data_IF_281211823018
#
_entry.id   IF_281211823018
#
_cell.length_a   1.000
_cell.length_b   1.000
_cell.length_c   1.000
_cell.angle_alpha   90.00
_cell.angle_beta   90.00
_cell.angle_gamma   90.00
#
_symmetry.space_group_name_H-M   'P 1'
#
loop_
_entity.id
_entity.type
_entity.pdbx_description
1 polymer ?
#
# COMPACT_ATOMS: atom_id res chain seq x y z
N UNK A 1 -8.62 -8.25 23.73
CA UNK A 1 -8.21 -6.94 22.98
C UNK A 1 -8.46 -5.70 24.00
N UNK A 2 -7.04 -5.40 24.27
CA UNK A 2 -7.04 -4.37 24.79
C UNK A 2 -7.79 -3.04 24.50
N UNK A 3 -8.18 -2.58 25.94
CA UNK A 3 -9.38 -1.71 25.50
C UNK A 3 -8.57 -0.38 25.15
N UNK A 4 -7.60 -0.10 24.77
CA UNK A 4 -7.00 1.36 24.31
C UNK A 4 -7.00 0.93 22.68
N UNK A 5 -6.54 -0.34 22.65
CA UNK A 5 -6.68 -0.96 21.09
C UNK A 5 -8.05 -0.32 19.94
N UNK A 6 -9.14 -0.81 20.76
CA UNK A 6 -10.80 -0.45 20.58
C UNK A 6 -10.96 0.91 20.87
N UNK A 7 -10.67 1.41 21.70
CA UNK A 7 -10.67 3.28 21.47
C UNK A 7 -9.97 3.25 20.04
N UNK A 8 -9.00 3.40 19.99
CA UNK A 8 -8.26 4.34 18.35
C UNK A 8 -8.87 3.51 17.53
N UNK A 9 -9.12 2.05 16.94
CA UNK A 9 -10.21 1.93 15.90
C UNK A 9 -10.73 2.60 16.55
N UNK A 10 -11.95 2.85 17.17
CA UNK A 10 -13.30 3.99 17.25
C UNK A 10 -12.92 5.45 16.50
N UNK A 11 -11.35 5.95 17.35
CA UNK A 11 -11.17 7.09 16.89
C UNK A 11 -10.97 7.67 15.57
N UNK A 12 -10.19 6.39 14.82
CA UNK A 12 -9.73 6.00 13.45
C UNK A 12 -10.93 6.47 12.44
N UNK A 13 -11.77 5.33 12.86
CA UNK A 13 -13.30 5.36 12.10
C UNK A 13 -14.22 6.64 12.28
N UNK A 14 -13.99 7.50 13.19
CA UNK A 14 -14.32 8.87 13.32
C UNK A 14 -13.79 9.82 12.40
N UNK A 15 -12.69 9.97 12.39
CA UNK A 15 -12.37 10.82 11.40
C UNK A 15 -12.45 10.73 9.83
N UNK A 16 -12.72 11.82 9.37
CA UNK A 16 -13.39 11.98 7.83
C UNK A 16 -12.02 11.68 7.39
N UNK A 17 -10.80 12.15 7.61
CA UNK A 17 -9.61 12.09 6.52
C UNK A 17 -9.35 10.14 6.47
N UNK A 18 -9.95 9.37 7.26
CA UNK A 18 -9.51 8.02 7.15
C UNK A 18 -10.39 7.64 6.09
N UNK A 19 -11.64 8.11 5.87
CA UNK A 19 -12.14 7.28 4.43
C UNK A 19 -12.24 8.33 2.85
N UNK A 20 -11.21 9.27 2.91
CA UNK A 20 -10.38 9.45 1.95
C UNK A 20 -9.64 8.59 0.80
N UNK A 21 -8.66 7.73 1.52
CA UNK A 21 -8.17 6.87 0.76
C UNK A 21 -9.67 5.61 0.45
N UNK A 22 -10.16 4.82 1.20
CA UNK A 22 -11.06 3.81 0.57
C UNK A 22 -11.78 4.86 -0.48
N UNK A 23 -12.42 5.98 -0.34
CA UNK A 23 -13.49 6.38 -1.34
C UNK A 23 -12.68 6.75 -2.92
N UNK A 24 -11.46 7.75 -2.64
CA UNK A 24 -10.82 7.68 -4.07
C UNK A 24 -10.31 6.13 -4.75
N UNK A 25 -9.78 5.30 -3.75
CA UNK A 25 -9.19 3.80 -4.04
C UNK A 25 -11.07 3.33 -4.79
N UNK A 26 -11.78 3.33 -4.52
CA UNK A 26 -13.17 2.89 -4.93
C UNK A 26 -13.29 3.95 -6.50
N UNK A 27 -13.43 4.88 -6.21
CA UNK A 27 -13.42 5.58 -7.23
C UNK A 27 -12.51 5.51 -8.21
N UNK A 28 -11.37 5.07 -8.00
CA UNK A 28 -10.50 4.74 -9.41
C UNK A 28 -10.36 3.31 -9.74
N UNK A 29 -11.04 2.37 -9.05
CA UNK A 29 -10.89 0.93 -9.68
C UNK A 29 -12.45 1.01 -10.22
N UNK A 30 -13.39 2.07 -9.90
CA UNK A 30 -14.16 1.83 -11.14
C UNK A 30 -14.00 2.75 -12.47
N UNK A 31 -13.70 3.71 -12.21
CA UNK A 31 -12.75 4.34 -13.75
C UNK A 31 -12.18 3.49 -14.24
N UNK A 32 -11.11 2.67 -13.84
CA UNK A 32 -10.51 1.25 -14.65
C UNK A 32 -11.01 0.19 -14.86
N UNK A 33 -12.44 0.36 -14.49
CA UNK A 33 -13.40 -0.78 -14.45
C UNK A 33 -14.05 -0.38 -15.90
N UNK A 34 -14.29 0.98 -16.23
CA UNK A 34 -14.81 1.83 -17.32
C UNK A 34 -14.14 1.72 -18.27
N UNK A 35 -12.67 2.12 -18.33
CA UNK A 35 -11.39 1.99 -19.18
C UNK A 35 -11.38 0.86 -19.57
N UNK A 36 -11.01 0.04 -18.96
CA UNK A 36 -11.00 -1.81 -19.59
C UNK A 36 -11.98 -1.99 -20.19
N UNK A 37 -13.43 -1.68 -20.14
CA UNK A 37 -14.49 -2.57 -20.77
C UNK A 37 -14.69 -1.84 -22.26
N UNK A 38 -14.48 -0.21 -21.77
CA UNK A 38 -15.00 0.81 -23.07
C UNK A 38 -13.46 0.91 -23.98
N UNK A 39 -12.80 1.07 -22.93
CA UNK A 39 -11.34 1.56 -24.21
C UNK A 39 -10.90 0.86 -25.00
N UNK A 40 -10.63 1.59 -26.24
CA UNK A 40 -10.58 1.33 -27.63
C UNK A 40 -9.02 0.43 -27.67
N UNK A 41 -7.96 0.70 -26.93
CA UNK A 41 -7.02 0.73 -27.02
C UNK A 41 -6.88 -0.89 -26.64
N UNK A 42 -7.67 -1.51 -25.25
CA UNK A 42 -7.41 -2.70 -25.12
C UNK A 42 -8.54 -3.43 -26.09
N UNK A 43 -9.08 -3.14 -26.64
CA UNK A 43 -10.22 -3.43 -27.71
C UNK A 43 -9.09 -3.91 -29.23
N UNK A 44 -8.23 -2.67 -29.02
CA UNK A 44 -7.18 -3.09 -30.04
C UNK A 44 -6.41 -4.24 -29.67
N UNK A 45 -5.89 -4.53 -28.76
CA UNK A 45 -5.02 -5.11 -28.21
C UNK A 45 -5.27 -6.33 -27.99
N UNK A 46 -6.92 -6.88 -27.81
CA UNK A 46 -7.95 -8.03 -28.11
C UNK A 46 -7.59 -8.71 -29.57
N UNK A 47 -7.93 -8.05 -30.59
CA UNK A 47 -7.88 -8.12 -31.64
C UNK A 47 -6.74 -8.39 -32.24
N UNK A 48 -5.89 -7.60 -32.21
CA UNK A 48 -4.44 -8.06 -32.05
C UNK A 48 -3.95 -9.56 -32.25
N UNK A 49 -4.23 -10.02 -31.18
CA UNK A 49 -4.32 -11.29 -30.26
C UNK A 49 -4.85 -11.86 -30.53
N UNK A 50 -6.05 -11.91 -31.68
CA UNK A 50 -7.02 -12.66 -31.86
C UNK A 50 -7.21 -13.47 -33.27
N UNK A 51 -6.07 -12.29 -34.13
CA UNK A 51 -5.59 -12.64 -35.16
C UNK A 51 -4.63 -13.73 -35.18
N UNK A 52 -3.24 -14.02 -34.23
CA UNK A 52 -1.99 -14.49 -34.13
C UNK A 52 -2.69 -15.91 -32.85
N UNK A 53 -3.32 -15.61 -32.53
CA UNK A 53 -3.82 -16.78 -31.28
C UNK A 53 -5.11 -16.83 -31.24
N UNK A 54 -5.66 -18.47 -30.58
CA UNK A 54 -6.62 -18.65 -30.44
C UNK A 54 -6.91 -18.70 -28.90
N UNK A 55 -7.44 -17.59 -28.55
CA UNK A 55 -7.90 -17.20 -27.11
C UNK A 55 -8.85 -17.64 -26.63
N UNK A 56 -8.80 -18.27 -25.91
CA UNK A 56 -10.05 -19.52 -25.43
C UNK A 56 -10.41 -18.58 -24.20
N UNK A 57 -11.24 -17.31 -24.45
CA UNK A 57 -12.51 -16.24 -23.27
C UNK A 57 -11.12 -14.66 -23.84
N UNK A 58 -11.88 -14.11 -23.20
CA UNK A 58 -11.52 -12.74 -23.22
C UNK A 58 -10.69 -12.07 -22.19
N UNK A 59 -9.72 -11.46 -23.40
CA UNK A 59 -8.29 -10.71 -22.31
C UNK A 59 -8.76 -9.71 -21.13
N UNK A 60 -10.00 -9.63 -21.27
CA UNK A 60 -10.41 -8.08 -20.40
C UNK A 60 -11.33 -9.33 -19.08
N UNK A 61 -10.62 -9.65 -18.60
CA UNK A 61 -11.35 -10.79 -17.11
C UNK A 61 -11.03 -9.77 -15.73
N UNK A 62 -11.51 -10.32 -14.82
CA UNK A 62 -11.46 -10.40 -13.30
C UNK A 62 -10.05 -9.81 -12.81
N UNK A 63 -8.86 -11.14 -13.00
CA UNK A 63 -7.85 -11.25 -13.26
C UNK A 63 -6.89 -10.30 -13.62
N UNK A 64 -7.85 -9.46 -14.90
CA UNK A 64 -7.06 -8.79 -15.68
C UNK A 64 -6.89 -7.20 -14.93
N UNK A 65 -8.77 -6.95 -14.42
CA UNK A 65 -8.54 -6.01 -14.07
C UNK A 65 -7.93 -5.21 -12.39
N UNK A 66 -7.89 -7.09 -11.65
CA UNK A 66 -7.45 -6.86 -10.12
C UNK A 66 -5.38 -6.73 -10.31
N UNK A 67 -4.91 -6.93 -11.46
CA UNK A 67 -3.84 -7.21 -11.96
C UNK A 67 -3.30 -5.57 -12.02
N UNK A 68 -4.44 -4.51 -12.87
CA UNK A 68 -4.42 -3.55 -13.79
C UNK A 68 -4.06 -2.22 -12.01
N UNK A 69 -4.99 -2.90 -11.24
CA UNK A 69 -4.88 -1.80 -9.83
C UNK A 69 -3.65 -1.81 -9.36
N UNK A 70 -2.58 -2.87 -9.37
CA UNK A 70 -1.41 -3.11 -9.31
C UNK A 70 0.04 -2.40 -9.99
N UNK A 71 -0.35 -1.32 -11.20
CA UNK A 71 0.20 -0.64 -12.00
C UNK A 71 1.01 0.09 -11.19
N UNK A 72 2.70 0.64 -11.14
CA UNK A 72 3.40 0.87 -10.73
C UNK A 72 2.42 2.68 -10.12
N UNK A 73 1.96 3.42 -11.10
CA UNK A 73 1.48 4.23 -10.48
C UNK A 73 0.57 4.20 -9.16
N UNK A 74 -0.12 3.30 -9.24
CA UNK A 74 -1.50 2.97 -7.69
C UNK A 74 0.00 2.74 -6.60
N UNK A 75 0.82 2.16 -6.58
CA UNK A 75 1.34 1.38 -5.70
C UNK A 75 2.73 2.29 -5.36
N UNK A 76 2.97 3.19 -6.34
CA UNK A 76 4.46 3.76 -6.15
C UNK A 76 3.94 5.58 -5.64
N UNK A 77 2.92 5.93 -6.08
CA UNK A 77 2.41 7.30 -5.76
C UNK A 77 0.99 7.38 -4.79
N UNK A 78 0.06 6.38 -5.55
CA UNK A 78 -1.14 6.73 -4.71
C UNK A 78 -1.56 6.29 -3.47
N UNK A 79 -1.60 5.04 -3.33
CA UNK A 79 -1.66 4.23 -2.43
C UNK A 79 -0.23 5.05 -0.88
N UNK A 80 0.70 5.62 -1.40
CA UNK A 80 1.61 5.67 -0.26
C UNK A 80 1.05 7.07 0.37
N UNK A 81 0.48 7.94 -0.23
CA UNK A 81 -0.19 9.75 -0.29
C UNK A 81 -1.20 8.69 0.88
N UNK A 82 -2.15 7.48 0.58
CA UNK A 82 -3.54 7.74 1.59
C UNK A 82 -2.56 7.13 2.72
N UNK A 83 -1.99 6.24 3.25
CA UNK A 83 -1.45 5.52 4.00
C UNK A 83 -0.49 6.47 5.04
N UNK A 84 0.31 7.62 4.40
CA UNK A 84 0.90 8.49 4.42
C UNK A 84 -0.24 9.38 5.52
N UNK A 85 -1.37 9.70 4.96
CA UNK A 85 -2.33 10.71 5.35
C UNK A 85 -3.04 10.03 6.74
N UNK A 86 -3.05 8.67 7.08
CA UNK A 86 -3.54 8.20 8.02
C UNK A 86 -2.44 8.03 9.40
N UNK A 87 -1.32 7.18 8.87
CA UNK A 87 -0.31 7.48 9.77
C UNK A 87 0.77 8.49 10.08
N UNK A 88 1.02 9.74 9.55
CA UNK A 88 1.27 11.11 9.76
C UNK A 88 0.09 11.64 10.53
N UNK A 89 -1.27 11.20 11.02
CA UNK A 89 -2.38 11.73 12.16
C UNK A 89 -1.98 11.41 12.97
N UNK A 90 -1.48 9.86 13.22
CA UNK A 90 -2.06 9.06 14.45
C UNK A 90 -1.28 9.48 15.47
N UNK A 91 -0.28 10.27 15.42
CA UNK A 91 0.62 10.83 16.70
C UNK A 91 0.50 12.09 16.11
N UNK A 92 0.54 13.03 15.62
CA UNK A 92 1.13 14.52 15.36
C UNK A 92 -0.34 15.30 15.52
N UNK A 93 -1.35 14.57 15.30
CA UNK A 93 -2.96 15.35 15.38
C UNK A 93 -3.01 15.32 17.13
N UNK A 94 -2.56 14.40 17.07
CA UNK A 94 -3.22 14.49 19.35
C UNK A 94 -1.90 15.13 20.16
N UNK A 95 -1.12 15.86 19.19
CA UNK A 95 0.05 16.32 19.61
C UNK A 95 -0.40 17.98 19.25
N UNK A 96 -1.16 18.33 18.07
CA UNK A 96 -1.23 19.16 18.02
C UNK A 96 -2.75 19.86 18.51
N UNK A 97 -3.79 18.91 18.79
CA UNK A 97 -4.84 19.06 19.61
C UNK A 97 -4.65 19.02 21.69
N UNK A 98 -3.59 19.03 21.65
CA UNK A 98 -3.48 18.58 23.34
C UNK A 98 -4.17 17.82 24.22
N UNK A 99 -4.42 16.90 23.14
CA UNK A 99 -5.65 15.79 23.56
C UNK A 99 -4.59 14.69 24.19
N UNK A 100 -2.86 14.58 23.76
CA UNK A 100 -2.30 13.68 24.25
C UNK A 100 -1.30 13.93 25.73
N UNK A 101 -1.93 15.24 26.36
CA UNK A 101 -1.65 14.66 27.59
C UNK A 101 -2.84 14.35 28.32
N UNK A 102 -4.11 14.57 28.22
CA UNK A 102 -5.04 13.65 28.78
C UNK A 102 -5.32 12.23 28.67
N UNK A 103 -4.42 11.94 27.67
CA UNK A 103 -4.50 9.98 27.64
C UNK A 103 -2.77 9.61 28.25
N UNK A 104 -2.03 10.89 29.00
CA UNK A 104 -1.13 10.20 29.68
C UNK A 104 -1.20 10.24 31.29
N UNK A 105 -2.61 11.39 31.23
CA UNK A 105 -2.86 11.21 32.87
C UNK A 105 -3.50 9.80 33.02
N UNK A 106 -3.97 8.99 32.43
CA UNK A 106 -4.41 7.43 32.39
C UNK A 106 -3.07 6.27 32.80
N UNK A 107 -3.05 5.59 33.62
CA UNK A 107 -2.37 4.87 33.71
C UNK A 107 -2.26 3.27 33.00
N UNK A 108 -1.35 4.00 31.92
CA UNK A 108 -1.03 3.30 30.57
C UNK A 108 0.10 3.85 30.25
N UNK A 109 1.34 2.49 29.62
CA UNK A 109 2.79 2.76 29.49
C UNK A 109 2.53 3.28 27.58
N UNK A 110 3.62 4.28 27.86
CA UNK A 110 3.55 5.20 26.79
C UNK A 110 4.12 4.11 25.46
N UNK A 111 4.86 3.01 25.40
CA UNK A 111 5.05 2.27 24.80
C UNK A 111 3.73 1.44 24.36
N UNK A 112 2.44 1.00 25.16
CA UNK A 112 1.69 0.23 24.93
C UNK A 112 0.58 1.43 24.07
N UNK A 113 0.35 2.69 24.39
CA UNK A 113 -0.25 3.75 23.86
C UNK A 113 0.20 3.09 22.16
N UNK A 114 1.53 3.59 21.90
CA UNK A 114 2.03 4.02 20.97
C UNK A 114 1.83 2.58 19.68
N UNK A 115 2.40 1.16 20.51
CA UNK A 115 2.21 -0.09 19.75
C UNK A 115 0.53 -0.18 19.21
N UNK A 116 -0.76 -0.06 20.41
CA UNK A 116 -1.66 0.39 19.93
C UNK A 116 -2.16 1.01 18.35
N UNK A 117 -1.42 1.98 18.40
CA UNK A 117 -1.71 3.15 17.42
C UNK A 117 -0.87 2.85 16.01
N UNK A 118 0.33 2.20 16.03
CA UNK A 118 1.16 1.88 14.94
C UNK A 118 0.09 0.01 14.46
N UNK A 119 -0.03 -0.03 14.97
CA UNK A 119 -1.10 -1.63 14.68
C UNK A 119 -2.36 -1.45 14.42
N UNK A 120 -3.38 -0.47 14.68
CA UNK A 120 -4.70 0.14 14.00
C UNK A 120 -3.74 0.65 12.90
N UNK A 121 -2.72 1.78 12.47
CA UNK A 121 -2.61 1.86 11.18
C UNK A 121 -1.81 1.04 9.97
N UNK A 122 -1.23 -0.19 10.47
CA UNK A 122 -1.08 -1.67 10.04
C UNK A 122 -2.12 -1.60 9.30
N UNK A 123 -3.33 -1.89 10.25
CA UNK A 123 -4.25 -2.89 10.12
C UNK A 123 -5.58 -1.81 8.90
N UNK A 124 -5.34 -0.40 8.71
CA UNK A 124 -5.53 0.13 7.87
C UNK A 124 -5.34 0.15 6.75
N UNK A 125 -3.53 0.05 6.46
CA UNK A 125 -2.95 -0.09 4.94
C UNK A 125 -3.04 -1.55 4.73
N UNK A 126 -3.44 -2.54 5.20
CA UNK A 126 -3.50 -3.57 5.35
C UNK A 126 -5.39 -3.94 4.21
N UNK A 127 -6.26 -3.23 5.15
CA UNK A 127 -7.77 -2.92 4.77
C UNK A 127 -7.64 -2.28 3.57
N UNK A 128 -6.75 -1.19 3.57
CA UNK A 128 -6.54 -0.06 1.66
C UNK A 128 -6.63 -1.41 0.90
N UNK A 129 -5.46 -1.86 0.81
CA UNK A 129 -5.05 -2.46 -0.19
C UNK A 129 -5.26 -3.90 -0.66
N UNK A 130 -5.83 -4.60 0.43
CA UNK A 130 -6.79 -5.97 0.06
C UNK A 130 -8.02 -5.64 -0.36
N UNK A 131 -8.75 -4.24 0.19
CA UNK A 131 -9.98 -3.72 -0.46
C UNK A 131 -10.03 -3.03 -1.17
N UNK A 132 -8.65 -2.76 -2.36
CA UNK A 132 -8.60 -2.22 -3.51
C UNK A 132 -8.40 -3.86 -4.38
N UNK A 133 -7.77 -4.62 -4.20
CA UNK A 133 -7.63 -5.99 -4.96
C UNK A 133 -9.08 -6.98 -4.59
N UNK A 134 -9.99 -7.02 -3.84
CA UNK A 134 -10.92 -7.18 -3.53
C UNK A 134 -12.41 -6.65 -4.06
N UNK A 135 -12.42 -5.48 -3.91
CA UNK A 135 -13.19 -4.53 -5.04
C UNK A 135 -13.04 -4.38 -6.57
N UNK A 136 -11.81 -4.44 -6.99
CA UNK A 136 -11.48 -4.96 -8.56
C UNK A 136 -11.55 -6.10 -9.28
N UNK A 137 -11.81 -7.14 -8.02
CA UNK A 137 -11.86 -8.56 -8.18
C UNK A 137 -13.78 -9.01 -8.05
N UNK A 138 -14.01 -7.83 -7.86
CA UNK A 138 -15.96 -8.46 -7.23
C UNK A 138 -16.34 -7.97 -8.65
N UNK A 139 -15.65 -6.36 -8.89
CA UNK A 139 -16.16 -5.36 -9.88
C UNK A 139 -16.10 -6.15 -11.07
N UNK A 140 -14.66 -6.94 -11.48
CA UNK A 140 -14.43 -7.77 -12.57
C UNK A 140 -15.26 -8.72 -12.74
N UNK A 141 -15.18 -9.35 -11.65
CA UNK A 141 -16.14 -10.56 -11.79
C UNK A 141 -17.42 -10.17 -12.67
N UNK A 142 -18.27 -9.16 -11.92
CA UNK A 142 -19.68 -8.85 -12.08
C UNK A 142 -19.92 -8.30 -13.74
N UNK A 143 -18.62 -7.62 -14.11
CA UNK A 143 -18.70 -6.77 -15.02
C UNK A 143 -17.72 -7.26 -16.63
N UNK A 144 -17.14 -8.38 -16.19
CA UNK A 144 -15.87 -8.64 -17.50
C UNK A 144 -16.10 -10.51 -17.09
N UNK A 145 -16.67 -10.50 -16.39
CA UNK A 145 -16.23 -12.18 -16.35
C UNK A 145 -15.23 -12.98 -15.49
N UNK A 146 -14.72 -14.25 -15.36
CA UNK A 146 -13.65 -15.23 -15.09
C UNK A 146 -12.96 -15.19 -16.26
N UNK A 147 -11.69 -15.19 -16.14
CA UNK A 147 -10.70 -16.10 -17.45
C UNK A 147 -9.61 -15.83 -16.73
N UNK A 148 -8.38 -16.23 -17.76
CA UNK A 148 -6.89 -16.44 -17.25
C UNK A 148 -6.94 -15.74 -17.25
N UNK A 149 -5.58 -15.33 -16.76
CA UNK A 149 -4.54 -13.76 -16.95
C UNK A 149 -3.53 -14.17 -17.83
N UNK A 150 -3.99 -13.20 -18.84
CA UNK A 150 -2.58 -13.29 -20.17
C UNK A 150 -1.84 -12.16 -20.02
N UNK A 151 -0.56 -12.25 -19.83
CA UNK A 151 0.25 -11.36 -19.66
C UNK A 151 1.34 -11.22 -21.19
N UNK A 152 1.63 -10.06 -21.43
CA UNK A 152 2.21 -9.61 -23.14
C UNK A 152 3.51 -8.78 -22.62
N UNK A 153 3.90 -8.54 -20.99
CA UNK A 153 5.60 -8.03 -20.75
C UNK A 153 6.76 -8.76 -21.34
N UNK A 154 6.57 -10.44 -21.11
CA UNK A 154 7.86 -10.92 -21.04
C UNK A 154 7.18 -12.21 -22.11
N UNK A 155 6.44 -12.08 -23.37
CA UNK A 155 6.13 -13.34 -24.06
C UNK A 155 4.59 -13.13 -23.16
N UNK A 156 3.85 -14.17 -24.47
CA UNK A 156 2.80 -14.36 -23.77
C UNK A 156 2.56 -15.79 -22.55
N UNK A 157 2.36 -14.95 -21.57
CA UNK A 157 2.38 -16.23 -20.22
C UNK A 157 0.14 -16.31 -20.00
N UNK A 158 -0.21 -17.05 -20.24
CA UNK A 158 -1.50 -17.63 -19.97
C UNK A 158 -1.34 -18.23 -18.24
N UNK A 159 -1.99 -17.51 -17.80
CA UNK A 159 -1.78 -18.15 -16.37
C UNK A 159 -3.35 -18.59 -15.39
N UNK A 160 -3.83 -20.15 -15.61
CA UNK A 160 -4.78 -20.24 -15.12
C UNK A 160 -5.56 -19.01 -14.25
N UNK A 161 -6.66 -19.02 -13.85
CA UNK A 161 -7.70 -18.54 -12.85
C UNK A 161 -7.09 -18.68 -11.48
N UNK A 162 -7.03 -20.03 -11.10
CA UNK A 162 -6.64 -20.45 -9.86
C UNK A 162 -5.21 -20.18 -9.34
N UNK A 163 -4.56 -19.97 -10.32
CA UNK A 163 -3.01 -19.91 -10.14
C UNK A 163 -2.56 -18.09 -10.47
N UNK A 164 -3.57 -17.50 -10.63
CA UNK A 164 -3.57 -16.04 -10.96
C UNK A 164 -3.76 -15.38 -9.67
N UNK A 165 -4.95 -16.05 -9.26
CA UNK A 165 -5.38 -15.21 -8.12
C UNK A 165 -4.60 -15.47 -7.26
N UNK A 166 -3.83 -16.71 -6.67
CA UNK A 166 -2.88 -17.03 -5.63
C UNK A 166 -1.65 -15.80 -5.77
N UNK A 167 -1.49 -15.63 -6.97
CA UNK A 167 -0.26 -14.87 -7.22
C UNK A 167 -0.78 -13.45 -6.63
N UNK A 168 -1.91 -13.00 -7.12
CA UNK A 168 -2.58 -11.39 -6.99
C UNK A 168 -2.71 -12.03 -5.78
N UNK A 169 -3.45 -12.84 -4.77
CA UNK A 169 -3.61 -12.50 -3.23
C UNK A 169 -1.45 -12.45 -2.59
N UNK A 170 -0.74 -13.11 -2.85
CA UNK A 170 0.74 -13.00 -2.63
C UNK A 170 0.67 -11.64 -2.63
N UNK A 171 0.82 -11.11 -3.85
CA UNK A 171 1.38 -9.89 -4.80
C UNK A 171 0.70 -8.67 -4.05
N UNK A 172 -0.70 -8.60 -3.63
CA UNK A 172 -1.57 -7.63 -2.77
C UNK A 172 -0.93 -7.50 -1.67
N UNK A 173 -0.42 -8.85 -0.90
CA UNK A 173 0.15 -9.00 0.76
C UNK A 173 1.58 -8.05 0.83
N UNK A 174 2.50 -8.96 -0.47
CA UNK A 174 3.78 -7.76 -0.39
C UNK A 174 3.21 -6.42 -0.78
N UNK A 175 2.41 -5.70 -1.41
CA UNK A 175 2.39 -4.37 -1.51
C UNK A 175 1.95 -4.11 -0.33
N UNK A 176 0.45 -4.51 0.35
CA UNK A 176 0.58 -4.24 1.97
C UNK A 176 1.40 -4.13 3.24
N UNK A 177 2.43 -4.73 2.81
CA UNK A 177 3.38 -5.24 4.08
C UNK A 177 4.43 -3.95 3.82
N UNK A 178 4.24 -3.52 2.11
CA UNK A 178 5.26 -2.29 1.51
C UNK A 178 4.69 -0.71 2.24
N UNK A 179 3.25 -0.71 2.08
CA UNK A 179 2.57 0.23 2.49
C UNK A 179 2.76 0.48 3.84
N UNK A 180 3.04 -0.79 4.94
CA UNK A 180 3.07 -0.90 6.26
C UNK A 180 4.32 -0.31 7.08
N UNK A 181 5.69 -0.91 5.53
CA UNK A 181 7.13 -0.07 5.47
C UNK A 181 6.67 1.48 5.62
N UNK A 182 6.08 2.05 4.30
CA UNK A 182 6.20 3.51 3.98
C UNK A 182 5.32 3.87 5.26
N UNK A 183 4.51 3.66 5.83
CA UNK A 183 3.68 4.28 7.04
C UNK A 183 4.08 4.27 8.06
N UNK A 184 5.20 3.33 8.43
CA UNK A 184 6.23 3.18 9.73
C UNK A 184 7.04 4.35 9.49
N UNK A 185 7.41 5.07 8.44
CA UNK A 185 8.46 6.04 8.13
C UNK A 185 7.43 7.29 8.26
N UNK A 186 6.32 6.90 8.30
CA UNK A 186 4.67 8.41 8.13
C UNK A 186 4.88 8.59 9.93
N UNK A 187 4.56 7.26 9.99
CA UNK A 187 4.73 7.49 12.07
C UNK A 187 5.79 7.79 12.79
N UNK A 188 6.92 7.47 12.28
CA UNK A 188 8.14 8.03 13.13
C UNK A 188 8.15 9.13 13.10
N UNK A 189 8.08 10.03 11.96
CA UNK A 189 8.09 11.08 11.42
C UNK A 189 7.29 12.21 12.53
N UNK A 190 5.85 11.61 12.39
CA UNK A 190 4.63 11.94 13.33
C UNK A 190 5.11 11.98 14.87
N UNK A 191 5.79 11.47 15.02
CA UNK A 191 6.26 11.42 16.35
C UNK A 191 7.23 12.15 16.89
N UNK A 192 8.04 12.93 16.07
CA UNK A 192 8.94 14.12 16.06
C UNK A 192 7.97 15.42 15.64
N UNK A 193 7.47 15.29 14.84
CA UNK A 193 6.50 16.30 14.70
C UNK A 193 5.49 16.61 15.26
N UNK A 194 4.75 18.22 15.36
CA UNK A 194 3.83 18.69 16.33
C UNK A 194 2.68 18.81 15.11
N UNK A 195 2.87 18.85 14.21
CA UNK A 195 1.82 18.91 12.89
C UNK A 195 1.80 17.63 11.87
N UNK A 196 1.04 17.44 11.84
CA UNK A 196 0.38 15.93 10.93
C UNK A 196 0.27 16.37 9.51
N UNK A 197 0.29 17.91 9.01
CA UNK A 197 1.14 17.90 7.85
C UNK A 197 2.24 17.82 6.90
N UNK A 198 3.34 18.64 8.43
CA UNK A 198 4.53 18.24 8.36
C UNK A 198 4.68 16.88 7.96
N UNK A 199 4.33 15.91 9.00
CA UNK A 199 4.49 14.57 8.94
C UNK A 199 4.28 13.97 7.60
N UNK A 200 3.12 14.07 7.36
CA UNK A 200 2.50 13.60 5.90
C UNK A 200 3.70 14.03 4.62
N UNK A 201 3.66 15.11 4.54
CA UNK A 201 4.55 15.76 3.35
C UNK A 201 5.99 15.21 3.61
N UNK A 202 6.73 15.03 4.90
CA UNK A 202 7.82 14.57 5.06
C UNK A 202 8.38 13.23 4.83
N UNK A 203 7.12 12.61 4.77
CA UNK A 203 6.73 10.81 4.47
C UNK A 203 6.82 10.37 3.32
N UNK A 204 5.93 11.02 2.49
CA UNK A 204 6.00 11.59 0.89
C UNK A 204 6.84 11.78 0.16
N UNK A 205 7.61 12.93 0.79
CA UNK A 205 9.05 13.43 0.53
C UNK A 205 9.84 12.50 0.41
N UNK A 206 10.34 11.58 1.49
CA UNK A 206 11.04 10.77 1.70
C UNK A 206 10.64 9.45 0.54
N UNK A 207 9.37 9.17 0.26
CA UNK A 207 9.39 7.72 -0.79
C UNK A 207 9.25 8.53 -2.12
N UNK A 208 8.62 9.94 -2.75
CA UNK A 208 9.47 10.20 -3.56
C UNK A 208 10.56 10.64 -4.01
N UNK A 209 11.48 11.04 -3.35
CA UNK A 209 12.96 10.94 -3.04
C UNK A 209 13.29 9.74 -3.64
N UNK A 210 13.10 8.63 -2.53
CA UNK A 210 13.85 7.38 -2.66
C UNK A 210 13.19 6.93 -4.16
N UNK A 211 12.53 7.26 -4.44
CA UNK A 211 11.84 6.79 -6.30
C UNK A 211 12.77 7.32 -6.61
N UNK A 212 12.99 8.72 -7.53
CA UNK A 212 14.07 9.20 -7.93
C UNK A 212 15.44 9.18 -7.36
N UNK A 213 15.72 8.80 -6.87
CA UNK A 213 17.31 8.34 -6.45
C UNK A 213 17.39 6.45 -7.05
N UNK A 214 16.67 5.97 -7.00
CA UNK A 214 16.36 4.84 -7.64
C UNK A 214 16.38 4.53 -9.19
N UNK A 215 15.69 6.03 -9.77
CA UNK A 215 16.33 5.89 -11.57
C UNK A 215 17.53 6.55 -11.64
N UNK A 216 18.25 7.26 -10.57
CA UNK A 216 19.27 7.81 -10.92
C UNK A 216 20.80 6.52 -11.16
N UNK A 217 21.31 6.30 -12.80
CA UNK A 217 22.62 5.27 -12.54
C UNK A 217 23.66 5.90 -12.25
N UNK A 218 23.73 7.29 -11.04
CA UNK A 218 24.76 7.48 -10.30
C UNK A 218 24.60 6.69 -9.03
N UNK A 219 23.39 6.37 -8.49
CA UNK A 219 23.04 5.80 -7.11
C UNK A 219 22.74 4.37 -7.51
N UNK A 220 22.85 3.96 -8.32
CA UNK A 220 22.88 2.16 -8.46
C UNK A 220 23.47 1.57 -7.45
N UNK A 221 24.53 1.66 -6.64
CA UNK A 221 25.34 1.32 -5.38
C UNK A 221 24.04 1.32 -4.25
N UNK A 222 23.01 1.72 -4.27
CA UNK A 222 22.03 2.14 -3.45
C UNK A 222 20.76 1.87 -3.49
N UNK A 223 20.51 1.60 -4.86
CA UNK A 223 19.34 0.63 -5.31
C UNK A 223 19.03 -0.62 -4.51
N UNK A 224 19.36 -1.41 -4.09
CA UNK A 224 19.26 -2.40 -3.42
C UNK A 224 19.69 -2.12 -1.91
N UNK A 225 19.23 -1.21 -1.29
CA UNK A 225 18.64 -0.66 0.07
C UNK A 225 17.60 0.08 0.03
N UNK A 226 16.88 0.81 -1.03
CA UNK A 226 15.84 2.03 -1.28
C UNK A 226 14.27 0.68 -1.30
N UNK A 227 13.39 0.97 -0.13
CA UNK A 227 12.63 0.56 -0.03
C UNK A 227 11.61 0.64 -1.03
N UNK A 228 11.88 1.50 -2.48
CA UNK A 228 10.92 1.73 -3.22
C UNK A 228 11.39 0.33 -4.58
N UNK A 229 12.72 0.45 -4.71
CA UNK A 229 12.60 -0.50 -5.50
C UNK A 229 12.55 -2.37 -4.94
N UNK A 230 11.95 -2.35 -3.93
CA UNK A 230 11.22 -3.40 -3.67
C UNK A 230 9.82 -3.68 -3.93
N UNK A 231 9.07 -2.22 -3.82
CA UNK A 231 7.52 -1.93 -4.31
C UNK A 231 7.38 -2.59 -5.67
N UNK A 232 8.03 -3.07 -6.80
CA UNK A 232 8.10 -3.48 -7.77
C UNK A 232 6.96 -4.54 -8.18
N UNK A 233 5.95 -4.79 -7.36
CA UNK A 233 5.09 -6.20 -7.30
C UNK A 233 4.80 -6.78 -8.45
N UNK A 234 4.76 -5.90 -9.51
CA UNK A 234 4.23 -6.63 -10.47
C UNK A 234 5.37 -7.71 -11.01
N UNK A 235 6.34 -7.69 -10.87
CA UNK A 235 7.65 -8.96 -10.68
C UNK A 235 7.44 -10.12 -10.73
N UNK A 236 6.10 -10.06 -9.52
CA UNK A 236 6.35 -11.62 -9.08
C UNK A 236 4.60 -12.18 -9.19
N UNK A 237 4.07 -11.22 -10.06
CA UNK A 237 2.66 -12.02 -10.66
C UNK A 237 2.93 -12.86 -12.38
N UNK A 238 4.38 -12.27 -12.68
CA UNK A 238 4.82 -12.69 -14.31
C UNK A 238 6.23 -13.90 -14.14
N UNK A 239 6.09 -14.60 -15.25
CA UNK A 239 7.10 -15.53 -15.00
C UNK A 239 6.82 -16.67 -14.21
N UNK A 240 8.24 -16.95 -13.92
CA UNK A 240 8.65 -17.38 -12.56
C UNK A 240 8.30 -16.79 -11.78
N UNK A 241 7.74 -17.60 -10.63
CA UNK A 241 8.48 -16.96 -9.06
C UNK A 241 9.75 -17.14 -8.70
N UNK A 242 10.38 -15.98 -8.59
CA UNK A 242 12.01 -15.58 -7.74
C UNK A 242 11.88 -15.91 -6.59
N UNK A 243 11.57 -17.06 -5.70
CA UNK A 243 11.84 -16.69 -4.31
C UNK A 243 12.63 -15.99 -3.24
N UNK A 244 13.96 -15.54 -4.13
CA UNK A 244 15.35 -15.27 -3.54
C UNK A 244 14.02 -13.42 -3.46
N UNK A 245 13.98 -12.97 -4.63
CA UNK A 245 13.89 -11.53 -4.47
C UNK A 245 12.96 -11.20 -3.95
N UNK A 246 11.60 -12.36 -3.42
CA UNK A 246 10.22 -12.73 -2.66
C UNK A 246 10.75 -12.21 -1.44
N UNK A 247 11.79 -13.14 -0.32
CA UNK A 247 12.19 -13.23 0.41
C UNK A 247 13.12 -11.82 1.11
N UNK A 248 13.91 -11.39 -0.10
CA UNK A 248 14.50 -10.17 0.28
C UNK A 248 14.09 -8.89 0.46
N UNK A 249 12.68 -9.21 -0.63
CA UNK A 249 11.71 -7.97 -0.51
C UNK A 249 10.78 -7.96 1.09
N UNK A 250 10.26 -9.16 1.49
CA UNK A 250 9.62 -9.02 2.71
C UNK A 250 10.32 -8.68 3.72
N UNK A 251 12.37 -8.83 3.97
CA UNK A 251 13.11 -9.03 4.83
C UNK A 251 13.19 -7.28 4.86
N UNK A 252 13.75 -6.86 3.51
CA UNK A 252 13.61 -5.27 3.92
C UNK A 252 12.43 -4.62 4.29
N UNK A 253 11.26 -4.59 3.73
CA UNK A 253 10.32 -4.50 4.12
C UNK A 253 10.20 -4.52 5.71
N UNK A 254 10.01 -5.72 6.32
CA UNK A 254 10.24 -5.22 7.59
C UNK A 254 11.43 -4.88 8.24
N UNK A 255 12.05 -4.86 7.69
CA UNK A 255 13.71 -4.48 8.79
C UNK A 255 13.19 -2.44 8.38
N UNK A 256 12.67 -1.80 7.55
CA UNK A 256 12.20 -0.70 7.71
C UNK A 256 11.38 -0.14 8.36
N UNK A 257 9.84 -1.34 8.56
CA UNK A 257 9.27 -1.23 9.42
C UNK A 257 9.37 -1.17 10.87
N UNK A 258 10.19 -2.34 11.51
CA UNK A 258 10.97 -2.10 12.61
C UNK A 258 12.06 -0.91 13.07
N UNK A 259 12.56 -0.50 12.62
CA UNK A 259 13.65 0.34 12.39
C UNK A 259 13.19 1.79 12.84
N UNK A 260 11.90 2.30 11.96
CA UNK A 260 11.03 3.41 11.85
C UNK A 260 10.05 3.38 13.19
N UNK A 261 9.70 2.09 13.71
CA UNK A 261 9.11 1.88 15.06
C UNK A 261 9.94 1.93 15.80
N UNK A 262 11.11 1.16 16.21
CA UNK A 262 11.94 1.66 16.93
C UNK A 262 12.10 3.12 16.99
N UNK A 263 12.86 3.56 16.19
CA UNK A 263 13.08 4.99 15.81
C UNK A 263 11.99 6.03 16.41
N UNK A 264 10.94 5.87 16.07
CA UNK A 264 9.69 6.42 16.68
C UNK A 264 8.92 6.47 18.39
N UNK A 265 9.69 5.13 18.67
CA UNK A 265 9.13 4.84 19.96
C UNK A 265 10.16 5.48 20.89
N UNK A 266 11.54 5.59 20.23
CA UNK A 266 12.46 6.39 21.45
C UNK A 266 12.48 7.81 21.26
N UNK A 267 11.89 8.56 20.35
CA UNK A 267 11.56 9.41 20.22
C UNK A 267 10.47 9.75 21.10
N UNK A 268 9.32 8.91 20.98
CA UNK A 268 8.43 9.54 21.72
C UNK A 268 8.37 9.35 23.48
N UNK A 269 9.42 8.43 23.64
CA UNK A 269 9.31 8.48 25.31
C UNK A 269 10.50 9.43 25.91
N UNK A 270 11.18 9.80 24.96
CA UNK A 270 12.06 11.40 25.54
C UNK A 270 11.58 12.44 25.25
N UNK A 271 10.44 12.58 24.76
CA UNK A 271 9.44 13.68 24.13
C UNK A 271 8.58 14.50 25.74
N UNK A 272 9.62 15.52 26.15
CA UNK A 272 8.46 16.23 27.08
C UNK A 272 7.03 16.65 26.75
N UNK A 273 6.10 16.47 27.05
CA UNK A 273 4.86 16.58 26.85
C UNK A 273 4.05 17.74 27.94
N UNK A 274 5.20 17.75 28.20
CA UNK A 274 5.10 19.43 29.50
C UNK A 274 5.27 20.59 29.06
N UNK A 275 6.01 20.68 27.47
CA UNK A 275 6.26 22.11 27.22
C UNK A 275 5.52 22.28 25.92
#
# INVERSE_FOLDING_TARGET
MPIEFRLEISKLLRKPRTYIGPVAISALVVIALVAVKYGNEFRGIENRLAEDFILAGSFRNAAFLTRFMLLEFVVYMLLPVFVCIVFGDLVASEVADGTLRMLLCRPITRFRLLTSKYFVGAIYACVLTYGMGLLAYLLGFVFLGRGSLVNLADGIWVLPERIALLRLVVTYGLTALGMIAIGSIAFAISTFLSNSNGAIAGALGFVIGSGIIGQLDFFRWLKPYLLTSYLEVGRFIVGKPDIVLFVKSVGVMLIYSIIAFVVGALIFQKRDVLS
#
